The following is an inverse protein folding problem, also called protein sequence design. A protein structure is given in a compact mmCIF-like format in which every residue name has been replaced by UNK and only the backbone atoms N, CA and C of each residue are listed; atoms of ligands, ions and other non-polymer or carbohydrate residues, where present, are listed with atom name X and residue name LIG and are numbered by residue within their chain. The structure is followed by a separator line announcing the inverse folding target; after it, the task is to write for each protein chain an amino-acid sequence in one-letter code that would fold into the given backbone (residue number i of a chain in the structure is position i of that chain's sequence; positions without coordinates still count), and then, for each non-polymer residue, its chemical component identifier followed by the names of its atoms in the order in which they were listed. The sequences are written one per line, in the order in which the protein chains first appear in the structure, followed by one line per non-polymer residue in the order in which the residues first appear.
data_IF_638290497612
#
_entry.id   IF_638290497612
#
_cell.length_a   1.000
_cell.length_b   1.000
_cell.length_c   1.000
_cell.angle_alpha   90.00
_cell.angle_beta   90.00
_cell.angle_gamma   90.00
#
_symmetry.space_group_name_H-M   'P 1'
#
loop_
_entity.id
_entity.type
_entity.pdbx_description
1 polymer ?
#
# COMPACT_ATOMS: atom_id res chain seq x y z
N UNK A 1 -2.62 17.06 35.05
CA UNK A 1 -3.19 16.70 33.74
C UNK A 1 -3.35 15.91 32.60
N UNK A 2 -4.20 14.50 33.15
CA UNK A 2 -3.58 13.32 32.38
C UNK A 2 -4.21 13.25 30.77
N UNK A 3 -3.59 13.75 29.84
CA UNK A 3 -3.70 13.86 28.57
C UNK A 3 -4.00 11.97 28.23
N UNK A 4 -4.71 11.68 28.42
CA UNK A 4 -5.19 10.33 27.97
C UNK A 4 -5.38 10.52 26.42
N UNK A 5 -4.68 10.76 25.35
CA UNK A 5 -5.08 10.42 23.91
C UNK A 5 -5.95 9.60 23.60
N UNK A 6 -6.94 9.97 24.01
CA UNK A 6 -8.44 8.99 23.37
C UNK A 6 -8.28 9.40 21.99
N UNK A 7 -7.29 8.41 21.06
CA UNK A 7 -7.57 8.99 19.45
C UNK A 7 -9.14 8.20 19.58
N UNK A 8 -10.44 8.38 19.41
CA UNK A 8 -11.33 7.93 18.64
C UNK A 8 -10.70 7.50 17.48
N UNK A 9 -11.10 6.06 17.74
CA UNK A 9 -10.81 5.05 16.66
C UNK A 9 -12.48 5.80 15.62
N UNK A 10 -11.90 6.27 14.87
CA UNK A 10 -13.12 6.10 13.31
C UNK A 10 -13.17 4.27 13.31
N UNK A 11 -14.39 3.85 13.52
CA UNK A 11 -14.35 2.74 12.73
C UNK A 11 -14.36 2.37 11.82
N UNK A 12 -14.39 3.24 10.48
CA UNK A 12 -14.37 3.90 9.20
C UNK A 12 -12.56 4.22 8.85
N UNK A 13 -11.53 4.27 9.94
CA UNK A 13 -10.42 5.00 9.76
C UNK A 13 -9.52 3.82 9.03
N UNK A 14 -9.18 4.47 8.16
CA UNK A 14 -7.93 3.82 6.89
C UNK A 14 -6.63 4.10 7.25
N UNK A 15 -5.98 3.00 7.95
CA UNK A 15 -4.47 3.66 8.50
C UNK A 15 -3.47 2.89 6.89
N UNK A 16 -2.57 3.77 6.18
CA UNK A 16 -1.70 3.23 5.53
C UNK A 16 -0.23 2.71 6.39
N UNK A 17 -0.29 1.52 5.73
CA UNK A 17 1.06 0.64 7.10
C UNK A 17 2.09 0.69 6.48
N UNK A 18 2.39 0.46 5.08
CA UNK A 18 3.35 0.91 3.69
C UNK A 18 3.13 0.84 2.43
N UNK A 19 3.83 0.87 0.96
CA UNK A 19 3.48 0.94 0.28
C UNK A 19 4.81 -0.05 -0.95
N UNK A 20 4.92 -0.09 -1.58
CA UNK A 20 5.72 -1.32 -2.77
C UNK A 20 5.29 -0.89 -3.79
N UNK A 21 6.67 -0.48 -4.55
CA UNK A 21 6.66 0.10 -6.27
C UNK A 21 6.34 -1.69 -6.77
N UNK A 22 5.73 -1.44 -7.89
CA UNK A 22 5.41 -2.60 -9.12
C UNK A 22 6.18 -2.18 -10.26
N UNK A 23 7.27 -2.11 -10.35
CA UNK A 23 7.88 -1.00 -11.51
C UNK A 23 8.72 -2.55 -12.30
N UNK A 24 8.86 -2.53 -14.11
CA UNK A 24 9.41 -3.32 -14.46
C UNK A 24 11.39 -3.33 -14.31
N UNK A 25 11.63 -2.42 -13.73
CA UNK A 25 12.66 -1.95 -13.30
C UNK A 25 13.41 -2.85 -12.04
N UNK A 26 12.47 -2.96 -11.24
CA UNK A 26 12.66 -4.08 -10.15
C UNK A 26 12.50 -5.87 -10.65
N UNK A 27 12.35 -5.76 -11.60
CA UNK A 27 11.78 -7.34 -12.34
C UNK A 27 13.59 -7.63 -13.16
N UNK A 28 14.70 -7.96 -12.67
CA UNK A 28 15.88 -8.63 -13.45
C UNK A 28 15.50 -9.01 -14.71
N UNK A 29 16.16 -8.52 -15.37
CA UNK A 29 16.00 -9.27 -17.03
C UNK A 29 16.09 -10.38 -17.43
N UNK A 30 16.77 -11.46 -16.13
CA UNK A 30 16.74 -12.88 -16.59
C UNK A 30 15.16 -13.27 -16.26
N UNK A 31 14.46 -13.15 -16.11
CA UNK A 31 12.73 -13.00 -15.25
C UNK A 31 11.90 -12.08 -16.01
N UNK A 32 12.13 -11.77 -16.91
CA UNK A 32 11.06 -10.60 -18.02
C UNK A 32 9.95 -10.91 -18.28
N UNK A 33 9.34 -11.64 -17.87
CA UNK A 33 7.60 -12.87 -17.44
C UNK A 33 7.40 -12.16 -16.51
N UNK A 34 7.72 -11.50 -15.05
CA UNK A 34 7.65 -11.95 -13.65
C UNK A 34 6.93 -10.49 -13.56
N UNK A 35 7.05 -9.32 -14.34
CA UNK A 35 6.27 -8.09 -14.58
C UNK A 35 5.02 -8.28 -14.65
N UNK A 36 4.79 -8.30 -15.63
CA UNK A 36 3.29 -8.74 -16.68
C UNK A 36 2.43 -10.16 -16.21
N UNK A 37 3.62 -10.97 -15.28
CA UNK A 37 2.95 -11.95 -14.31
C UNK A 37 2.09 -11.39 -13.27
N UNK A 38 2.71 -10.55 -12.69
CA UNK A 38 2.54 -9.86 -11.13
C UNK A 38 1.46 -9.08 -11.39
N UNK A 39 1.38 -8.47 -12.54
CA UNK A 39 0.24 -7.68 -12.89
C UNK A 39 -1.23 -8.30 -13.19
N UNK A 40 -0.67 -9.35 -14.00
CA UNK A 40 -2.19 -10.67 -13.83
C UNK A 40 -2.48 -10.94 -12.86
N UNK A 41 -1.44 -11.52 -11.59
CA UNK A 41 -2.15 -11.76 -10.52
C UNK A 41 -3.17 -10.85 -9.52
N UNK A 42 -2.64 -9.17 -10.24
CA UNK A 42 -3.53 -8.42 -9.74
C UNK A 42 -4.80 -7.99 -10.65
N UNK A 43 -4.90 -8.69 -11.78
CA UNK A 43 -6.05 -8.64 -12.25
C UNK A 43 -5.71 -7.11 -13.00
N UNK A 44 -4.02 -6.30 -13.36
CA UNK A 44 -3.80 -5.25 -13.91
C UNK A 44 -3.24 -6.04 -15.75
N UNK A 45 -3.04 -4.42 -16.25
CA UNK A 45 -2.77 -4.38 -17.46
C UNK A 45 -1.17 -4.47 -17.46
N UNK A 46 -0.32 -4.78 -18.00
CA UNK A 46 1.46 -4.37 -17.47
C UNK A 46 1.60 -2.51 -18.56
N UNK A 47 1.44 -1.73 -17.21
CA UNK A 47 1.93 -0.56 -17.86
C UNK A 47 3.04 0.16 -17.68
N UNK A 48 4.04 0.56 -18.60
CA UNK A 48 5.19 0.90 -18.91
C UNK A 48 6.27 1.58 -17.71
N UNK A 49 5.38 2.72 -17.09
CA UNK A 49 5.99 3.21 -15.76
C UNK A 49 5.56 2.32 -14.76
N UNK A 50 4.89 1.23 -14.42
CA UNK A 50 4.80 0.85 -13.52
C UNK A 50 3.59 1.13 -12.09
N UNK A 51 3.18 0.37 -11.23
CA UNK A 51 2.13 1.03 -10.68
C UNK A 51 2.89 1.02 -9.03
N UNK A 52 2.17 1.84 -8.25
CA UNK A 52 2.51 1.82 -6.67
C UNK A 52 1.47 1.12 -6.07
N UNK A 53 1.63 -0.11 -5.19
CA UNK A 53 0.74 -0.49 -3.99
C UNK A 53 1.12 -0.12 -2.88
N UNK A 54 -0.51 0.50 -2.48
CA UNK A 54 -0.42 0.86 -1.28
C UNK A 54 -1.23 0.08 -0.47
N UNK A 55 -0.63 -0.33 0.98
CA UNK A 55 -0.88 -1.64 1.53
C UNK A 55 -1.60 -0.91 2.54
N UNK A 56 -2.81 -0.96 3.62
CA UNK A 56 -3.15 -0.56 4.50
C UNK A 56 -3.85 -1.52 5.33
N UNK A 57 -4.59 -1.38 6.40
CA UNK A 57 -5.58 -1.83 7.32
C UNK A 57 -6.83 -0.61 7.82
N UNK A 58 -8.30 -1.36 8.03
CA UNK A 58 -8.82 -0.34 8.61
C UNK A 58 -8.65 -0.38 10.10
N UNK A 59 -10.03 -0.06 10.86
CA UNK A 59 -10.09 -0.13 12.05
C UNK A 59 -10.51 -1.52 13.01
N UNK A 60 -10.77 -2.65 12.10
CA UNK A 60 -11.38 -3.37 12.33
C UNK A 60 -10.25 -4.82 12.34
N UNK A 61 -9.90 -4.36 11.54
CA UNK A 61 -8.45 -5.03 11.30
C UNK A 61 -8.48 -5.92 9.58
N UNK A 62 -9.35 -5.43 8.64
CA UNK A 62 -9.74 -6.15 7.36
C UNK A 62 -8.14 -5.27 6.67
N UNK A 63 -7.71 -5.87 5.74
CA UNK A 63 -6.55 -5.73 5.07
C UNK A 63 -7.30 -5.49 3.87
N UNK A 64 -6.26 -3.65 3.30
CA UNK A 64 -6.56 -3.33 1.46
C UNK A 64 -5.50 -2.97 0.61
N UNK A 65 -5.77 -3.36 -0.24
CA UNK A 65 -4.52 -2.74 -0.95
C UNK A 65 -5.01 -2.22 -2.14
N UNK A 66 -4.22 -0.62 -2.34
CA UNK A 66 -5.01 0.21 -3.69
C UNK A 66 -3.99 0.66 -4.41
N UNK A 67 -3.98 -0.05 -6.00
CA UNK A 67 -3.02 0.33 -6.76
C UNK A 67 -3.64 1.87 -7.38
N UNK A 68 -1.87 1.92 -7.52
CA UNK A 68 -2.71 3.65 -8.46
C UNK A 68 -0.92 3.95 -8.98
N UNK A 69 -1.35 4.72 -10.26
CA UNK A 69 -0.31 4.99 -11.46
C UNK A 69 0.76 5.63 -11.38
N UNK A 70 0.16 6.57 -10.19
CA UNK A 70 1.30 7.33 -9.68
C UNK A 70 2.36 7.01 -8.92
N UNK A 71 3.28 6.58 -10.04
CA UNK A 71 4.85 5.38 -9.37
C UNK A 71 5.57 6.95 -8.58
N UNK A 72 5.80 7.87 -9.11
CA UNK A 72 6.12 8.92 -8.23
C UNK A 72 5.92 9.08 -6.66
N UNK A 73 4.75 9.31 -6.77
CA UNK A 73 3.82 9.79 -5.70
C UNK A 73 4.49 8.48 -4.26
N UNK A 74 4.29 7.13 -4.53
CA UNK A 74 4.53 5.86 -3.88
C UNK A 74 6.11 6.25 -3.40
N UNK A 75 6.98 6.31 -4.57
CA UNK A 75 8.13 6.48 -4.59
C UNK A 75 8.76 7.32 -3.17
N UNK A 76 8.27 8.39 -3.28
CA UNK A 76 8.53 9.54 -2.67
C UNK A 76 8.31 9.05 -1.28
N UNK A 77 6.77 8.61 -0.47
CA UNK A 77 6.28 7.91 0.35
C UNK A 77 7.40 6.61 0.85
N UNK A 78 7.55 6.19 0.61
CA UNK A 78 8.56 4.91 0.66
C UNK A 78 10.25 5.83 0.76
N UNK A 79 10.58 6.73 0.05
CA UNK A 79 12.13 7.04 0.43
C UNK A 79 11.95 8.07 1.62
N UNK A 80 10.76 8.73 1.85
CA UNK A 80 10.47 9.35 2.97
C UNK A 80 10.03 8.41 4.68
N UNK A 81 9.34 7.44 4.05
CA UNK A 81 9.88 6.44 5.68
C UNK A 81 10.95 6.34 5.93
N UNK A 82 11.85 5.44 4.73
CA UNK A 82 13.32 5.15 4.96
C UNK A 82 14.29 5.85 5.58
N UNK A 83 14.45 7.30 5.60
CA UNK A 83 14.54 8.22 6.01
C UNK A 83 14.11 8.50 7.57
N UNK A 84 12.86 8.03 7.66
CA UNK A 84 12.23 8.27 9.33
C UNK A 84 11.57 9.57 9.10
N UNK A 85 11.40 9.55 8.63
CA UNK A 85 10.10 11.09 8.08
C UNK A 85 8.77 10.68 8.02
N UNK A 86 7.51 11.40 8.81
CA UNK A 86 6.21 10.51 8.53
C UNK A 86 6.17 11.55 7.02
N UNK A 87 5.54 10.96 6.54
CA UNK A 87 4.85 11.56 5.10
C UNK A 87 3.15 10.71 5.29
N UNK A 88 2.41 11.67 4.76
CA UNK A 88 0.79 11.07 4.75
C UNK A 88 0.56 11.16 3.42
N UNK A 89 0.71 9.85 2.72
CA UNK A 89 0.24 9.10 1.40
C UNK A 89 -0.90 8.88 1.12
N UNK A 90 -1.34 9.75 1.16
CA UNK A 90 -3.23 9.88 0.17
C UNK A 90 -2.87 10.24 -1.19
N UNK A 91 -3.14 9.17 -2.29
CA UNK A 91 -3.50 9.38 -3.43
C UNK A 91 -4.76 10.01 -4.14
N UNK A 92 -4.27 10.77 -5.03
CA UNK A 92 -5.79 11.45 -5.25
C UNK A 92 -6.94 10.28 -6.11
N UNK A 93 -8.13 10.40 -6.03
CA UNK A 93 -9.08 9.27 -6.52
C UNK A 93 -8.58 9.71 -8.40
N UNK A 94 -7.84 10.26 -9.01
CA UNK A 94 -7.20 10.26 -10.43
C UNK A 94 -6.35 9.37 -10.74
N UNK A 95 -5.33 9.19 -9.72
CA UNK A 95 -4.20 8.40 -9.43
C UNK A 95 -4.58 6.25 -9.37
N UNK A 96 -5.98 6.78 -8.23
CA UNK A 96 -6.02 5.60 -8.17
C UNK A 96 -6.83 4.36 -9.03
N UNK A 97 -6.30 2.93 -9.46
CA UNK A 97 -6.46 2.25 -10.53
C UNK A 97 -8.04 1.15 -10.18
N UNK A 98 -7.54 0.59 -8.95
CA UNK A 98 -8.57 0.06 -8.40
C UNK A 98 -8.03 -0.01 -6.68
N UNK A 99 -8.78 -0.86 -6.01
CA UNK A 99 -8.83 -1.03 -4.76
C UNK A 99 -8.81 -2.59 -4.74
N UNK A 100 -8.17 -3.37 -4.15
CA UNK A 100 -7.96 -4.85 -3.98
C UNK A 100 -8.24 -5.26 -2.78
N UNK A 101 -9.31 -6.49 -2.13
CA UNK A 101 -9.05 -6.77 -0.72
C UNK A 101 -8.14 -7.53 -0.38
N UNK A 102 -7.55 -7.32 1.03
CA UNK A 102 -6.38 -8.35 1.47
C UNK A 102 -4.71 -7.60 1.17
N UNK A 103 -3.40 -8.32 1.38
CA UNK A 103 -2.74 -8.18 0.96
C UNK A 103 -2.07 -9.31 -0.33
N UNK A 104 -1.73 -8.44 -1.43
CA UNK A 104 -0.51 -9.13 -2.23
C UNK A 104 0.47 -10.45 -1.52
N UNK A 105 0.64 -10.01 -0.33
CA UNK A 105 2.00 -10.51 0.19
C UNK A 105 1.54 -10.74 1.87
N UNK A 106 2.03 -11.81 2.33
CA UNK A 106 2.06 -12.51 3.35
C UNK A 106 2.47 -12.29 4.37
N UNK A 107 2.40 -11.31 4.86
CA UNK A 107 3.01 -10.49 6.35
C UNK A 107 2.28 -10.30 7.21
N UNK A 108 3.28 -10.36 8.50
CA UNK A 108 2.52 -10.52 9.54
C UNK A 108 2.40 -9.23 10.36
N UNK A 109 2.84 -7.86 9.62
CA UNK A 109 2.30 -6.69 10.29
C UNK A 109 0.76 -6.25 10.61
N UNK A 110 0.65 -5.49 11.73
CA UNK A 110 -0.87 -4.67 11.75
C UNK A 110 -0.22 -3.40 12.57
N UNK A 111 -1.55 -2.40 12.25
CA UNK A 111 -0.89 -0.96 13.16
C UNK A 111 -1.46 -1.17 14.44
N UNK A 112 -0.68 -0.18 14.92
CA UNK A 112 -0.59 -0.39 16.85
C UNK A 112 -1.59 -0.56 17.10
N UNK A 113 -2.66 -0.95 18.54
CA UNK A 113 -4.08 -1.18 18.24
C UNK A 113 -5.10 -1.67 17.60
N UNK A 114 -4.68 -1.95 16.30
CA UNK A 114 -5.28 -2.58 15.78
C UNK A 114 -5.75 -3.69 15.79
N UNK A 115 -7.00 -4.33 15.92
CA UNK A 115 -6.97 -6.15 15.85
C UNK A 115 -6.37 -6.64 15.36
N UNK A 116 -6.29 -8.42 15.19
CA UNK A 116 -4.89 -8.80 14.99
C UNK A 116 -6.08 -8.89 13.01
N UNK A 117 -5.26 -8.83 12.16
CA UNK A 117 -5.52 -8.95 10.15
C UNK A 117 -6.01 -9.86 10.41
N UNK A 118 -7.46 -10.01 9.70
CA UNK A 118 -7.88 -11.00 8.91
C UNK A 118 -8.09 -10.26 7.15
N UNK A 119 -8.17 -11.56 6.64
CA UNK A 119 -8.19 -11.06 4.99
C UNK A 119 -9.58 -12.28 4.98
#
# INVERSE_FOLDING_TARGET
MTGTDEAVADDDALYVLTAILLTPAQFPSVLGDDYPAACAALGLEPYAEGYGLVLGQDSDGARWTVVVDDVSLVAVAIASWDCGMEYDLSPDDGSVVCALPGWPLAVAVAAPGVPAPHD
#
